data_IF_583029932508
#
_entry.id   IF_583029932508
#
_cell.length_a   1.000
_cell.length_b   1.000
_cell.length_c   1.000
_cell.angle_alpha   90.00
_cell.angle_beta   90.00
_cell.angle_gamma   90.00
#
_symmetry.space_group_name_H-M   'P 1'
#
loop_
_entity.id
_entity.type
_entity.pdbx_description
1 polymer ?
#
# COMPACT_ATOMS: atom_id res chain seq x y z
N UNK A 1 4.06 -7.32 31.06
CA UNK A 1 5.38 -7.21 30.15
C UNK A 1 5.03 -7.01 28.97
N UNK A 2 3.33 -7.39 28.36
CA UNK A 2 3.64 -6.97 27.46
C UNK A 2 2.99 -5.40 26.91
N UNK A 3 2.52 -4.85 27.81
CA UNK A 3 1.53 -3.13 28.22
C UNK A 3 2.60 -2.88 27.49
N UNK A 4 1.92 -1.43 26.36
CA UNK A 4 2.68 -0.42 26.14
C UNK A 4 2.63 0.62 27.59
N UNK A 5 4.00 0.52 28.02
CA UNK A 5 3.97 1.52 29.17
C UNK A 5 5.22 2.08 29.56
N UNK A 6 5.50 3.15 29.22
CA UNK A 6 6.84 4.12 29.40
C UNK A 6 7.62 3.31 30.75
N UNK A 7 6.85 2.86 31.95
CA UNK A 7 8.07 2.61 32.72
C UNK A 7 8.26 1.48 32.41
N UNK A 8 7.79 0.53 31.56
CA UNK A 8 8.72 -0.85 31.12
C UNK A 8 9.58 -0.29 29.73
N UNK A 9 10.90 -0.22 30.43
CA UNK A 9 11.94 0.03 29.78
C UNK A 9 12.20 -0.79 28.07
N UNK A 10 11.69 -2.01 28.68
CA UNK A 10 11.73 -2.79 27.33
C UNK A 10 10.74 -3.24 26.63
N UNK A 11 9.66 -3.22 26.62
CA UNK A 11 8.47 -3.39 25.75
C UNK A 11 8.05 -2.42 25.16
N UNK A 12 8.31 -0.67 26.06
CA UNK A 12 8.16 0.06 25.17
C UNK A 12 9.28 0.41 24.69
N UNK A 13 10.85 0.63 24.55
CA UNK A 13 11.43 1.10 23.60
C UNK A 13 11.35 -0.06 22.43
N UNK A 14 11.35 -1.23 22.47
CA UNK A 14 10.62 -2.22 21.07
C UNK A 14 9.43 -1.85 19.97
N UNK A 15 8.60 -1.45 20.81
CA UNK A 15 7.49 -0.44 20.58
C UNK A 15 7.86 0.33 19.66
N UNK A 16 8.42 1.49 20.23
CA UNK A 16 9.22 2.41 19.79
C UNK A 16 9.71 2.49 18.90
N UNK A 17 10.87 1.53 18.78
CA UNK A 17 12.15 1.49 18.27
C UNK A 17 12.13 -0.21 17.64
N UNK A 18 11.49 -0.36 16.28
CA UNK A 18 11.25 -1.54 16.36
C UNK A 18 12.50 -2.02 15.97
N UNK A 19 13.30 -3.65 16.86
CA UNK A 19 14.66 -3.84 16.69
C UNK A 19 15.08 -4.60 15.17
N UNK A 20 13.91 -4.75 14.85
CA UNK A 20 14.00 -5.65 13.53
C UNK A 20 14.07 -4.97 12.22
N UNK A 21 15.02 -5.05 11.27
CA UNK A 21 15.02 -4.41 9.84
C UNK A 21 13.92 -5.17 9.17
N UNK A 22 12.93 -3.98 8.73
CA UNK A 22 12.07 -4.10 8.09
C UNK A 22 12.69 -3.91 6.31
N UNK A 23 12.29 -5.04 5.35
CA UNK A 23 12.95 -4.52 4.07
C UNK A 23 12.18 -4.23 3.21
N UNK A 24 11.65 -3.64 2.06
CA UNK A 24 10.43 -3.01 0.77
C UNK A 24 11.41 -3.71 -0.68
N UNK A 25 10.90 -4.95 -0.84
CA UNK A 25 11.38 -5.12 -2.17
C UNK A 25 10.30 -4.65 -3.41
N UNK A 26 10.81 -4.10 -4.22
CA UNK A 26 9.92 -3.51 -5.36
C UNK A 26 10.42 -4.16 -6.65
N UNK A 27 9.42 -4.02 -7.44
CA UNK A 27 9.43 -5.18 -8.69
C UNK A 27 9.01 -3.72 -9.62
N UNK A 28 9.33 -3.41 -10.83
CA UNK A 28 8.61 -2.76 -12.18
C UNK A 28 8.14 -4.05 -13.35
N UNK A 29 6.79 -3.35 -13.70
CA UNK A 29 6.96 -4.08 -15.19
C UNK A 29 7.31 -3.26 -16.11
N UNK A 30 8.03 -4.09 -16.77
CA UNK A 30 8.65 -2.97 -17.84
C UNK A 30 8.19 -2.96 -19.24
N UNK A 31 7.61 -2.04 -19.78
CA UNK A 31 6.05 -2.95 -21.10
C UNK A 31 7.64 -3.12 -22.05
N UNK A 32 7.23 -4.11 -22.79
CA UNK A 32 8.52 -4.47 -23.83
C UNK A 32 8.02 -4.04 -25.41
N UNK A 33 6.53 -3.09 -25.68
CA UNK A 33 5.80 -3.02 -26.55
C UNK A 33 5.22 -2.10 -26.59
N UNK A 34 5.81 -0.62 -26.54
CA UNK A 34 4.47 0.82 -25.80
C UNK A 34 4.12 1.29 -27.53
N UNK A 35 4.56 1.16 -28.28
CA UNK A 35 3.80 1.62 -30.09
C UNK A 35 2.93 0.42 -30.23
N UNK A 36 2.81 -0.97 -29.97
CA UNK A 36 2.12 -1.70 -30.24
C UNK A 36 0.78 -1.86 -29.45
N UNK A 37 1.18 -1.46 -28.53
CA UNK A 37 -0.04 -1.27 -27.35
C UNK A 37 -0.80 0.24 -27.84
N UNK A 38 -0.44 1.07 -28.15
CA UNK A 38 -1.29 2.23 -28.69
C UNK A 38 -1.55 1.99 -29.88
N UNK A 39 -1.12 1.22 -30.67
CA UNK A 39 -1.89 0.38 -31.90
C UNK A 39 -2.95 -0.27 -31.37
N UNK A 40 -2.92 -1.03 -30.42
CA UNK A 40 -4.24 -1.90 -30.06
C UNK A 40 -3.50 -3.20 -29.90
N UNK A 41 -2.69 -3.56 -29.55
CA UNK A 41 -2.02 -4.83 -29.54
C UNK A 41 -2.04 -4.88 -27.37
N UNK A 42 -1.76 -5.86 -27.39
CA UNK A 42 -1.67 -6.33 -25.97
C UNK A 42 0.04 -6.25 -25.20
N UNK A 43 -0.25 -5.79 -24.59
CA UNK A 43 0.43 -4.80 -23.33
C UNK A 43 1.22 -6.67 -23.09
N UNK A 44 2.70 -6.53 -23.44
CA UNK A 44 3.99 -7.52 -22.98
C UNK A 44 4.84 -6.61 -22.11
N UNK A 45 4.82 -7.56 -20.85
CA UNK A 45 5.78 -6.73 -20.00
C UNK A 45 6.88 -7.46 -19.25
N UNK A 46 8.05 -7.06 -18.69
CA UNK A 46 8.53 -7.97 -18.53
C UNK A 46 9.01 -7.23 -16.62
N UNK A 47 8.83 -8.59 -15.70
CA UNK A 47 9.39 -8.20 -13.92
C UNK A 47 10.79 -7.48 -14.28
N UNK A 48 11.39 -6.53 -13.52
CA UNK A 48 12.45 -5.86 -13.15
C UNK A 48 12.20 -5.56 -11.69
N UNK A 49 13.39 -6.68 -10.77
CA UNK A 49 13.76 -6.64 -9.59
C UNK A 49 14.09 -7.68 -8.97
N UNK A 50 14.23 -7.84 -7.71
CA UNK A 50 13.99 -6.58 -6.43
C UNK A 50 15.03 -5.69 -6.63
N UNK A 51 14.18 -4.09 -6.29
CA UNK A 51 14.97 -3.59 -5.66
C UNK A 51 14.89 -3.01 -4.31
N UNK A 52 15.66 -3.54 -3.42
CA UNK A 52 15.64 -3.91 -2.31
C UNK A 52 15.86 -2.32 -1.39
N UNK A 53 15.17 -1.99 -0.34
CA UNK A 53 15.01 -0.90 0.40
C UNK A 53 15.18 -1.54 1.77
N UNK A 54 15.99 -0.97 2.78
CA UNK A 54 15.83 -1.01 4.00
C UNK A 54 14.89 -0.10 4.75
N UNK A 55 13.95 -0.57 5.07
CA UNK A 55 13.03 0.43 5.67
C UNK A 55 13.04 0.91 7.42
N UNK A 56 13.23 2.03 7.65
CA UNK A 56 13.56 2.27 9.30
C UNK A 56 12.30 2.87 10.09
N UNK A 57 11.58 2.30 10.98
CA UNK A 57 10.24 2.64 11.75
C UNK A 57 10.21 3.28 12.60
N UNK A 58 10.26 4.56 13.18
CA UNK A 58 10.22 5.15 14.47
C UNK A 58 8.89 6.03 15.13
N UNK A 59 8.39 5.83 16.31
CA UNK A 59 7.12 6.15 16.78
C UNK A 59 7.75 7.52 17.38
N UNK A 60 7.25 8.34 16.92
CA UNK A 60 7.65 9.80 17.49
C UNK A 60 5.63 10.85 18.20
N UNK A 61 5.85 12.15 18.59
CA UNK A 61 5.43 12.56 19.02
C UNK A 61 3.85 11.65 19.95
N UNK A 62 4.58 10.97 21.02
CA UNK A 62 4.31 9.95 21.32
C UNK A 62 3.45 10.69 22.69
N UNK A 63 2.16 10.34 22.93
CA UNK A 63 1.24 11.33 24.14
C UNK A 63 0.45 9.81 24.59
N UNK A 64 0.51 9.73 25.98
CA UNK A 64 -0.05 8.75 26.42
C UNK A 64 -1.70 9.47 27.19
N UNK A 65 -2.60 8.89 27.15
CA UNK A 65 -4.32 9.03 27.31
C UNK A 65 -5.07 8.52 28.91
N UNK A 66 -5.56 9.38 29.32
CA UNK A 66 -6.14 8.77 30.72
C UNK A 66 -7.01 7.53 30.16
N UNK A 67 -7.50 7.32 29.17
CA UNK A 67 -8.32 6.23 28.68
C UNK A 67 -7.84 5.52 28.16
N UNK A 68 -6.31 5.01 28.96
CA UNK A 68 -5.84 3.39 28.23
C UNK A 68 -5.23 3.23 26.82
N UNK A 69 -5.34 5.09 26.38
CA UNK A 69 -4.87 4.82 24.29
C UNK A 69 -3.19 5.55 24.41
N UNK A 70 -3.09 5.49 23.61
CA UNK A 70 -1.53 6.58 23.01
C UNK A 70 -1.73 6.78 21.64
N UNK A 71 -1.34 8.05 21.49
CA UNK A 71 -1.13 8.41 20.09
C UNK A 71 -0.10 9.11 19.99
N UNK A 72 0.45 8.82 18.50
CA UNK A 72 1.77 8.61 17.98
C UNK A 72 1.80 8.94 16.49
N UNK A 73 2.72 9.56 16.09
CA UNK A 73 3.30 9.61 14.64
C UNK A 73 4.11 8.38 14.21
N UNK A 74 3.88 7.80 13.39
CA UNK A 74 5.20 6.56 13.01
C UNK A 74 5.79 7.09 11.32
N UNK A 75 6.63 7.44 11.25
CA UNK A 75 8.06 8.07 10.57
C UNK A 75 8.75 6.80 10.02
N UNK A 76 8.85 6.87 8.66
CA UNK A 76 9.07 5.77 8.17
C UNK A 76 10.23 6.39 6.94
N UNK A 77 11.94 5.90 7.04
CA UNK A 77 12.56 6.40 6.33
C UNK A 77 13.24 4.76 5.27
N UNK A 78 13.42 5.41 3.87
CA UNK A 78 13.76 3.80 3.27
C UNK A 78 15.44 4.19 2.91
N UNK A 79 16.25 3.11 3.06
CA UNK A 79 17.70 3.16 2.45
C UNK A 79 18.02 2.14 1.51
N UNK A 80 18.52 2.59 0.29
CA UNK A 80 18.56 1.69 -0.78
C UNK A 80 19.60 0.34 -0.12
N UNK A 81 19.44 -0.82 -0.47
CA UNK A 81 20.51 -1.81 -0.42
C UNK A 81 20.98 -2.59 -1.79
N UNK A 82 22.26 -2.06 -2.27
CA UNK A 82 22.64 -2.54 -3.13
C UNK A 82 22.75 -4.05 -3.33
N UNK A 83 23.64 -4.61 -2.49
CA UNK A 83 23.78 -5.71 -2.06
C UNK A 83 22.90 -6.81 -2.20
N UNK A 84 21.28 -6.61 -1.85
CA UNK A 84 20.03 -7.16 -1.44
C UNK A 84 19.38 -7.29 -3.61
N UNK A 85 19.85 -6.30 -3.89
CA UNK A 85 19.09 -5.85 -5.02
C UNK A 85 19.89 -6.71 -6.37
N UNK A 86 18.59 -6.65 -7.42
CA UNK A 86 19.20 -7.22 -8.80
C UNK A 86 19.51 -6.04 -9.81
N UNK A 87 19.62 -4.91 -9.85
CA UNK A 87 19.96 -3.70 -10.32
C UNK A 87 21.02 -2.74 -9.06
N UNK A 88 20.56 -1.17 -9.93
CA UNK A 88 20.61 -0.53 -9.34
C UNK A 88 19.51 0.72 -9.80
N UNK A 89 19.42 1.85 -8.67
CA UNK A 89 18.19 2.80 -8.54
C UNK A 89 18.31 3.62 -9.93
N UNK A 90 19.28 3.64 -10.66
CA UNK A 90 20.19 4.17 -12.05
C UNK A 90 19.30 3.64 -13.00
N UNK A 91 18.77 2.26 -12.99
CA UNK A 91 18.06 1.57 -13.94
C UNK A 91 17.04 1.58 -14.60
N UNK A 92 16.56 1.71 -15.62
CA UNK A 92 15.61 2.71 -16.74
C UNK A 92 14.47 1.77 -17.07
N UNK A 93 13.08 2.12 -16.50
CA UNK A 93 12.15 1.26 -16.73
C UNK A 93 11.18 1.82 -17.99
N UNK A 94 10.75 1.14 -18.83
CA UNK A 94 9.29 1.81 -19.09
C UNK A 94 7.93 1.49 -18.57
N UNK A 95 7.32 2.23 -18.05
CA UNK A 95 5.76 1.69 -17.35
C UNK A 95 4.62 3.42 -17.91
N UNK A 96 3.36 2.86 -17.65
CA UNK A 96 2.56 3.74 -18.51
C UNK A 96 2.70 5.36 -17.47
N UNK A 97 2.58 5.92 -17.92
CA UNK A 97 2.54 7.43 -17.99
C UNK A 97 1.62 7.66 -16.70
N UNK A 98 1.82 7.60 -15.60
CA UNK A 98 0.25 7.93 -14.66
C UNK A 98 -0.06 9.05 -14.53
N UNK A 99 0.78 10.10 -14.77
CA UNK A 99 0.62 11.43 -14.80
C UNK A 99 -0.45 12.03 -15.59
N UNK A 100 0.14 11.47 -17.12
CA UNK A 100 -0.94 11.43 -18.50
C UNK A 100 -2.04 10.61 -18.38
N UNK A 101 -2.27 9.88 -17.68
CA UNK A 101 -3.41 8.89 -17.70
C UNK A 101 -4.29 9.26 -16.61
N UNK A 102 -3.70 9.97 -15.26
CA UNK A 102 -4.29 10.70 -14.51
C UNK A 102 -5.23 11.63 -15.09
N UNK A 103 -4.68 12.90 -15.70
CA UNK A 103 -5.13 13.61 -15.80
C UNK A 103 -5.91 13.71 -17.38
N UNK A 104 -5.57 12.60 -17.76
CA UNK A 104 -6.78 12.10 -19.21
C UNK A 104 -7.97 11.81 -18.44
N UNK A 105 -7.94 10.90 -16.97
CA UNK A 105 -9.40 10.96 -16.90
C UNK A 105 -10.17 12.09 -16.19
N UNK A 106 -9.14 13.32 -15.14
CA UNK A 106 -9.54 13.87 -14.83
C UNK A 106 -10.46 14.83 -15.86
N UNK A 107 -9.81 15.31 -16.92
CA UNK A 107 -9.84 15.66 -17.87
C UNK A 107 -11.42 15.57 -18.72
N UNK A 108 -11.81 14.65 -18.52
CA UNK A 108 -13.09 13.52 -19.39
C UNK A 108 -14.23 14.55 -19.31
N UNK A 109 -14.59 15.28 -18.29
CA UNK A 109 -15.74 15.65 -18.00
C UNK A 109 -15.33 17.70 -17.84
N UNK A 110 -14.25 18.04 -18.59
CA UNK A 110 -13.98 19.51 -18.46
C UNK A 110 -14.65 20.05 -20.11
N UNK A 111 -14.69 21.54 -20.18
CA UNK A 111 -14.81 21.73 -20.87
C UNK A 111 -13.88 21.77 -22.13
N UNK A 112 -14.40 21.86 -23.02
CA UNK A 112 -13.88 21.80 -24.97
C UNK A 112 -12.30 22.57 -24.55
N UNK A 113 -12.60 23.74 -24.44
CA UNK A 113 -11.31 24.57 -24.56
C UNK A 113 -10.03 24.01 -23.72
N UNK A 114 -10.72 23.83 -22.63
CA UNK A 114 -9.56 23.49 -21.47
C UNK A 114 -9.28 22.02 -21.67
N UNK A 115 -10.21 21.32 -22.20
CA UNK A 115 -9.67 19.70 -22.95
C UNK A 115 -8.58 19.69 -23.85
N UNK A 116 -8.70 21.05 -24.40
CA UNK A 116 -7.39 21.65 -26.25
C UNK A 116 -6.26 22.12 -25.81
N UNK A 117 -6.73 22.82 -24.43
CA UNK A 117 -5.40 23.45 -23.93
C UNK A 117 -4.50 22.01 -23.62
N UNK A 118 -4.74 21.66 -22.52
CA UNK A 118 -4.36 20.54 -21.81
C UNK A 118 -3.59 19.60 -22.91
N UNK A 119 -4.33 19.40 -23.72
CA UNK A 119 -3.78 18.29 -24.87
C UNK A 119 -2.81 19.05 -25.62
N UNK A 120 -3.20 19.82 -25.85
CA UNK A 120 -1.70 21.08 -26.72
C UNK A 120 -0.67 20.95 -25.70
N UNK A 121 -1.02 21.11 -23.84
CA UNK A 121 -0.27 21.28 -23.16
C UNK A 121 1.41 19.57 -23.36
N UNK A 122 0.67 19.17 -23.17
CA UNK A 122 1.08 17.04 -23.76
C UNK A 122 1.93 17.19 -24.89
N UNK A 123 1.39 17.58 -25.63
CA UNK A 123 1.99 17.73 -27.11
C UNK A 123 3.06 18.13 -26.97
N UNK A 124 3.32 19.27 -26.37
CA UNK A 124 4.34 20.23 -26.51
C UNK A 124 5.42 20.23 -25.28
N UNK A 125 4.53 19.34 -24.62
CA UNK A 125 6.14 19.12 -23.36
C UNK A 125 6.59 17.59 -23.98
N UNK A 126 6.17 17.12 -24.77
CA UNK A 126 6.16 15.59 -25.39
C UNK A 126 5.64 14.31 -24.50
N UNK A 127 4.58 14.65 -23.47
CA UNK A 127 4.56 13.67 -22.64
C UNK A 127 3.28 12.82 -23.31
N UNK A 128 4.07 11.33 -23.07
CA UNK A 128 3.18 10.56 -24.09
C UNK A 128 2.52 9.84 -22.86
N UNK A 129 1.74 8.39 -23.22
CA UNK A 129 1.25 7.42 -22.61
C UNK A 129 2.02 6.56 -21.86
N UNK A 130 3.01 6.33 -22.54
CA UNK A 130 4.31 5.77 -21.59
C UNK A 130 5.66 6.75 -21.17
N UNK A 131 5.96 6.21 -20.24
CA UNK A 131 7.44 6.95 -19.94
C UNK A 131 8.56 6.14 -19.21
N UNK A 132 9.71 6.67 -19.83
CA UNK A 132 10.95 5.84 -19.50
C UNK A 132 11.74 6.70 -18.84
N UNK A 133 11.52 6.24 -17.22
CA UNK A 133 12.43 7.14 -16.65
C UNK A 133 13.41 5.73 -15.17
N UNK A 134 14.41 6.16 -14.43
CA UNK A 134 14.91 5.57 -13.76
C UNK A 134 14.28 4.80 -12.52
N UNK A 135 14.70 3.98 -11.69
CA UNK A 135 13.76 3.36 -10.47
C UNK A 135 13.89 4.42 -9.45
N UNK A 136 14.99 5.34 -9.58
CA UNK A 136 14.91 6.54 -8.47
C UNK A 136 14.10 7.21 -9.01
N UNK A 137 14.00 7.71 -10.04
CA UNK A 137 12.84 8.55 -10.68
C UNK A 137 11.55 8.18 -10.08
N UNK A 138 11.27 6.87 -10.44
CA UNK A 138 10.16 6.31 -10.40
C UNK A 138 9.53 6.08 -9.27
N UNK A 139 10.39 5.64 -8.06
CA UNK A 139 10.27 5.37 -6.44
C UNK A 139 10.03 7.03 -5.79
N UNK A 140 11.06 7.97 -5.74
CA UNK A 140 11.19 8.99 -5.62
C UNK A 140 10.94 10.43 -5.57
N UNK A 141 10.58 10.24 -6.81
CA UNK A 141 9.71 11.48 -7.68
C UNK A 141 10.94 12.01 -8.69
N UNK A 142 10.06 12.62 -9.86
CA UNK A 142 10.66 12.88 -10.91
C UNK A 142 9.94 14.51 -11.13
N UNK A 143 11.35 15.82 -11.38
CA UNK A 143 10.47 17.18 -12.02
C UNK A 143 9.57 16.69 -13.18
N UNK A 144 8.41 17.05 -13.37
CA UNK A 144 7.66 17.46 -14.66
C UNK A 144 7.43 18.48 -15.26
N UNK A 145 7.19 19.26 -16.19
CA UNK A 145 6.87 20.32 -16.55
C UNK A 145 5.12 20.36 -16.56
N UNK A 146 4.53 18.97 -16.75
CA UNK A 146 3.31 18.86 -16.88
C UNK A 146 2.99 19.38 -15.30
N UNK A 147 3.34 18.55 -14.71
CA UNK A 147 2.73 19.30 -13.17
C UNK A 147 3.21 20.59 -12.38
N UNK A 148 4.53 21.37 -13.00
CA UNK A 148 4.24 22.91 -12.97
C UNK A 148 3.18 23.48 -13.74
N UNK A 149 2.78 23.04 -15.00
CA UNK A 149 1.86 23.66 -15.66
C UNK A 149 0.66 23.67 -15.25
N UNK A 150 0.65 22.24 -14.51
CA UNK A 150 -1.43 22.58 -13.62
C UNK A 150 -1.54 22.97 -12.55
N UNK A 151 -0.10 23.06 -11.58
CA UNK A 151 -0.35 23.49 -10.29
C UNK A 151 -0.02 25.26 -10.72
N UNK A 152 0.65 25.68 -12.05
CA UNK A 152 0.46 27.07 -12.21
C UNK A 152 -0.81 27.92 -12.29
N UNK A 153 -1.40 27.00 -12.97
CA UNK A 153 -3.15 26.80 -13.76
C UNK A 153 -4.41 26.93 -13.60
N UNK A 154 -4.32 25.40 -12.90
CA UNK A 154 -5.09 24.55 -12.97
C UNK A 154 -4.90 24.35 -11.22
N UNK A 155 -4.97 25.11 -10.23
CA UNK A 155 -4.58 24.97 -8.59
C UNK A 155 -5.57 23.92 -8.28
N UNK A 156 -5.01 22.81 -7.50
CA UNK A 156 -6.14 22.20 -7.07
C UNK A 156 -6.34 20.89 -7.64
N UNK A 157 -5.44 20.45 -9.01
CA UNK A 157 -6.36 19.64 -9.92
C UNK A 157 -4.99 18.40 -9.68
N UNK A 158 -3.86 18.55 -8.97
CA UNK A 158 -2.90 17.69 -8.71
C UNK A 158 -2.86 17.76 -6.94
N UNK A 159 -2.78 16.84 -6.59
CA UNK A 159 -2.60 16.80 -5.33
C UNK A 159 -1.26 17.03 -4.72
N UNK A 160 -0.49 16.93 -5.28
CA UNK A 160 1.02 17.41 -4.79
C UNK A 160 1.83 18.59 -5.84
N UNK A 161 2.31 19.70 -5.39
CA UNK A 161 2.87 20.51 -6.02
C UNK A 161 4.44 20.54 -6.09
N UNK A 162 4.91 19.47 -6.01
CA UNK A 162 6.39 19.10 -6.41
C UNK A 162 6.43 17.94 -7.10
N UNK A 163 7.51 17.17 -6.75
CA UNK A 163 7.84 16.03 -7.78
C UNK A 163 6.55 15.13 -7.59
N UNK A 164 6.46 14.29 -9.15
CA UNK A 164 5.64 13.31 -9.40
C UNK A 164 6.56 11.98 -9.06
N UNK A 165 6.15 10.73 -8.23
CA UNK A 165 6.58 9.61 -8.41
C UNK A 165 5.51 8.60 -7.62
N UNK A 166 5.68 7.41 -7.71
CA UNK A 166 4.82 6.83 -6.65
C UNK A 166 4.98 6.35 -4.89
N UNK A 167 6.28 6.94 -4.59
CA UNK A 167 6.20 7.44 -3.24
C UNK A 167 6.90 8.18 -3.02
N UNK A 168 6.63 9.17 -3.61
CA UNK A 168 7.46 10.87 -3.79
C UNK A 168 7.18 11.32 -2.30
N UNK A 169 6.36 11.15 -1.80
CA UNK A 169 5.67 11.47 -0.48
C UNK A 169 6.05 10.67 0.98
N UNK A 170 6.71 9.53 0.64
CA UNK A 170 6.98 8.68 1.46
C UNK A 170 7.93 8.38 2.29
N UNK A 171 9.23 8.49 2.01
CA UNK A 171 10.18 8.85 2.50
C UNK A 171 10.48 9.78 3.73
N UNK A 172 10.72 9.48 4.96
CA UNK A 172 10.95 10.91 5.70
C UNK A 172 9.65 11.18 6.62
N UNK A 173 8.76 10.80 5.95
CA UNK A 173 7.25 11.08 6.43
C UNK A 173 6.46 9.87 7.09
N UNK A 174 4.99 10.39 7.80
CA UNK A 174 4.52 9.49 8.38
C UNK A 174 3.35 9.29 7.86
N UNK A 175 2.40 8.27 8.32
CA UNK A 175 1.27 7.52 7.55
C UNK A 175 0.27 7.79 8.84
N UNK A 176 0.32 9.20 8.89
CA UNK A 176 -0.92 10.23 9.75
C UNK A 176 -1.02 9.49 11.62
N UNK A 177 -1.44 9.99 12.33
CA UNK A 177 -1.86 10.04 13.47
C UNK A 177 -2.37 8.86 14.39
N UNK A 178 -1.96 7.96 14.49
CA UNK A 178 -3.10 6.78 15.37
C UNK A 178 -2.80 6.85 16.69
N UNK A 179 -4.09 6.46 16.87
CA UNK A 179 -4.30 6.50 18.55
C UNK A 179 -4.48 5.38 18.86
N UNK A 180 -3.97 4.65 19.71
CA UNK A 180 -3.99 3.34 19.75
C UNK A 180 -4.58 2.84 21.36
N UNK A 181 -4.80 1.31 21.31
CA UNK A 181 -4.95 0.79 22.86
C UNK A 181 -3.64 0.46 23.71
N UNK A 182 -3.58 0.50 24.87
CA UNK A 182 -2.07 0.26 25.13
C UNK A 182 -2.18 -1.27 25.79
N UNK A 183 -3.53 -1.60 26.52
CA UNK A 183 -3.26 -3.09 27.18
C UNK A 183 -3.10 -2.79 28.12
N UNK A 184 -3.38 -1.74 29.23
CA UNK A 184 -3.22 -1.90 30.41
C UNK A 184 -4.93 -1.97 30.98
N UNK A 185 -5.59 -1.88 30.61
CA UNK A 185 -7.38 -2.43 31.07
C UNK A 185 -7.17 -3.67 30.34
N UNK A 186 -7.36 -3.75 29.42
CA UNK A 186 -7.10 -5.42 28.89
C UNK A 186 -6.37 -5.65 27.82
N UNK A 187 -5.10 -6.70 27.90
CA UNK A 187 -4.29 -6.98 27.06
C UNK A 187 -5.03 -7.37 25.94
N UNK A 188 -6.29 -7.47 25.75
CA UNK A 188 -6.41 -8.04 23.86
C UNK A 188 -7.28 -7.09 23.55
N UNK A 189 -7.05 -5.88 23.95
CA UNK A 189 -6.90 -4.40 23.20
C UNK A 189 -5.89 -4.08 22.91
N UNK A 190 -5.18 -3.96 23.13
CA UNK A 190 -3.50 -3.99 22.94
C UNK A 190 -3.15 -3.76 21.58
N UNK A 191 -2.81 -2.47 20.63
CA UNK A 191 -2.39 -2.52 19.83
C UNK A 191 -3.52 -2.40 18.06
N UNK A 192 -4.91 -2.43 19.33
CA UNK A 192 -6.14 -1.94 18.51
C UNK A 192 -6.14 -0.57 18.38
N UNK A 193 -6.45 0.00 16.89
CA UNK A 193 -6.49 1.18 16.71
C UNK A 193 -8.24 1.78 16.96
N UNK A 194 -7.91 2.93 18.22
CA UNK A 194 -8.85 3.43 18.26
C UNK A 194 -9.73 4.82 17.30
N UNK A 195 -8.59 5.06 16.76
CA UNK A 195 -8.83 6.33 15.88
C UNK A 195 -7.70 6.82 14.93
N UNK A 196 -7.78 7.05 14.09
CA UNK A 196 -6.35 7.51 12.86
C UNK A 196 -7.47 8.80 12.26
N UNK A 197 -5.87 9.85 12.32
CA UNK A 197 -6.65 11.02 12.13
C UNK A 197 -7.50 11.50 12.70
N UNK A 198 -7.85 11.22 14.24
CA UNK A 198 -9.03 11.92 14.58
C UNK A 198 -10.53 11.27 14.23
N UNK A 199 -10.50 10.06 12.83
CA UNK A 199 -11.56 9.71 12.86
C UNK A 199 -11.64 8.33 13.13
N UNK A 200 -12.95 7.96 13.79
CA UNK A 200 -13.14 6.54 14.06
C UNK A 200 -13.92 5.76 13.16
N UNK A 201 -13.94 6.64 11.82
CA UNK A 201 -14.39 5.71 10.69
C UNK A 201 -13.83 6.13 9.19
N UNK A 202 -13.64 5.86 8.38
CA UNK A 202 -13.86 6.48 7.21
C UNK A 202 -14.99 7.20 6.52
N UNK A 203 -14.81 8.01 5.33
CA UNK A 203 -15.70 8.43 4.65
C UNK A 203 -15.45 8.09 2.88
N UNK A 204 -14.46 7.29 2.63
CA UNK A 204 -14.32 7.17 1.39
C UNK A 204 -14.72 6.03 0.16
N UNK A 205 -15.88 5.26 1.11
CA UNK A 205 -16.35 4.02 1.02
C UNK A 205 -18.13 4.32 0.93
N UNK A 206 -18.43 3.61 0.14
CA UNK A 206 -20.03 3.65 0.35
C UNK A 206 -20.57 3.17 1.35
N UNK A 207 -20.21 2.33 2.13
CA UNK A 207 -21.04 1.54 3.21
C UNK A 207 -20.29 1.71 4.39
N UNK A 208 -21.37 1.94 5.50
CA UNK A 208 -20.56 2.01 7.03
C UNK A 208 -19.92 1.32 7.32
N UNK A 209 -19.76 -0.59 6.70
CA UNK A 209 -18.81 -1.45 7.02
C UNK A 209 -17.67 -1.60 6.17
N UNK A 210 -17.86 -0.81 5.30
CA UNK A 210 -16.65 -0.62 4.65
C UNK A 210 -15.77 0.68 5.03
N UNK A 211 -16.48 2.02 5.81
CA UNK A 211 -15.65 2.64 6.44
C UNK A 211 -15.04 2.19 7.68
N UNK A 212 -15.06 0.85 7.83
CA UNK A 212 -14.39 0.83 9.62
C UNK A 212 -13.20 0.60 9.52
N UNK A 213 -12.65 1.44 11.02
CA UNK A 213 -11.55 0.91 10.60
C UNK A 213 -11.20 0.01 12.11
N UNK A 214 -11.03 -1.17 11.43
CA UNK A 214 -10.92 -1.86 12.46
C UNK A 214 -9.31 -2.89 12.23
N UNK A 215 -9.47 -3.49 13.52
CA UNK A 215 -7.72 -4.08 14.04
C UNK A 215 -7.01 -3.59 14.36
N UNK A 216 -5.52 -3.41 13.87
CA UNK A 216 -4.35 -3.03 14.58
C UNK A 216 -3.67 -1.88 13.50
N UNK A 217 -2.87 -0.98 13.79
CA UNK A 217 -1.87 -0.74 12.74
C UNK A 217 -1.38 -1.44 11.95
N UNK A 218 -1.33 -2.86 12.21
CA UNK A 218 -0.46 -3.75 10.50
C UNK A 218 0.98 -4.32 11.45
N UNK A 219 1.48 -3.89 12.54
CA UNK A 219 2.83 -4.29 13.07
C UNK A 219 2.78 -5.12 14.01
N UNK A 220 1.88 -5.31 14.98
CA UNK A 220 1.35 -6.15 15.65
C UNK A 220 0.01 -6.38 16.43
N UNK A 221 -0.19 -7.77 16.70
CA UNK A 221 -0.95 -7.94 16.98
C UNK A 221 -2.18 -8.05 18.95
N UNK A 222 -3.03 -8.53 19.50
CA UNK A 222 -2.80 -8.45 20.59
C UNK A 222 -2.62 -9.89 21.32
N UNK A 223 -1.70 -10.48 22.10
CA UNK A 223 -1.46 -11.67 22.45
C UNK A 223 -2.57 -12.98 22.26
N UNK A 224 -2.18 -14.19 22.71
CA UNK A 224 -2.86 -15.39 22.81
C UNK A 224 -3.64 -15.52 21.58
N UNK A 225 -3.33 -15.95 20.36
CA UNK A 225 -4.19 -16.12 19.19
C UNK A 225 -4.33 -17.57 18.68
N UNK A 226 -5.99 -17.97 18.29
CA UNK A 226 -6.47 -18.95 18.39
C UNK A 226 -6.50 -19.31 16.74
N UNK A 227 -6.33 -20.39 16.41
CA UNK A 227 -6.71 -20.55 15.12
C UNK A 227 -7.92 -20.47 14.25
N UNK A 228 -8.95 -20.25 15.60
CA UNK A 228 -9.69 -19.36 14.73
C UNK A 228 -10.10 -17.57 14.99
N UNK A 229 -8.93 -17.40 15.29
CA UNK A 229 -8.42 -15.78 15.54
C UNK A 229 -8.32 -15.25 13.81
N UNK A 230 -8.80 -14.40 13.87
CA UNK A 230 -8.57 -13.57 12.45
C UNK A 230 -7.44 -12.11 12.79
N UNK A 231 -6.80 -12.02 11.89
CA UNK A 231 -6.11 -10.63 12.08
C UNK A 231 -6.46 -9.38 11.06
N UNK A 232 -7.66 -8.83 11.54
CA UNK A 232 -7.79 -7.71 11.01
C UNK A 232 -6.56 -6.59 11.09
N UNK A 233 -6.27 -5.24 10.23
CA UNK A 233 -5.55 -4.24 10.46
C UNK A 233 -6.16 -3.16 9.89
N UNK A 234 -5.58 -1.84 10.21
CA UNK A 234 -6.25 -0.78 9.17
C UNK A 234 -4.65 -0.25 8.28
N UNK A 235 -4.82 -0.07 6.76
CA UNK A 235 -3.62 0.20 5.81
C UNK A 235 -4.10 1.63 4.91
N UNK A 236 -3.64 2.42 6.02
CA UNK A 236 -3.78 4.20 5.43
C UNK A 236 -3.29 3.80 3.91
N UNK A 237 -2.03 3.76 3.40
CA UNK A 237 -2.01 2.80 1.78
C UNK A 237 -2.83 2.03 1.16
N UNK A 238 -3.68 1.41 1.29
CA UNK A 238 -4.87 0.73 0.71
C UNK A 238 -6.00 1.57 1.11
N UNK A 239 -6.12 2.43 1.83
CA UNK A 239 -7.12 3.46 2.54
C UNK A 239 -8.38 2.57 3.01
N UNK A 240 -8.49 0.93 3.56
CA UNK A 240 -9.41 0.36 4.03
C UNK A 240 -8.96 -0.51 5.46
N UNK A 241 -9.89 -1.20 6.28
CA UNK A 241 -9.41 -2.59 6.77
C UNK A 241 -9.35 -3.96 5.65
N UNK A 242 -8.02 -4.21 6.45
CA UNK A 242 -7.65 -6.06 5.52
C UNK A 242 -7.91 -6.62 6.39
N UNK A 243 -8.02 -7.91 6.15
CA UNK A 243 -7.81 -9.45 6.88
C UNK A 243 -7.30 -10.34 6.66
N UNK A 244 -6.38 -11.24 7.45
CA UNK A 244 -6.09 -12.10 7.34
C UNK A 244 -6.42 -13.32 7.97
N UNK A 245 -6.66 -14.55 7.37
CA UNK A 245 -7.06 -15.18 8.01
C UNK A 245 -6.19 -16.77 8.47
N UNK A 246 -6.32 -17.62 9.51
CA UNK A 246 -5.20 -18.32 9.76
C UNK A 246 -5.08 -19.90 8.78
N UNK A 247 -3.99 -20.13 7.90
CA UNK A 247 -3.73 -20.82 6.73
C UNK A 247 -3.16 -22.26 7.47
N UNK A 248 -1.93 -22.41 8.24
CA UNK A 248 -1.14 -23.47 8.69
C UNK A 248 -0.56 -22.99 9.90
N UNK A 249 -0.05 -24.19 10.82
CA UNK A 249 1.34 -24.25 11.95
C UNK A 249 2.64 -24.15 10.94
N UNK A 250 3.16 -23.63 11.18
CA UNK A 250 5.01 -23.77 11.26
C UNK A 250 5.70 -23.70 12.62
N UNK A 251 7.54 -23.81 11.93
CA UNK A 251 8.51 -23.59 12.67
C UNK A 251 9.25 -22.81 12.04
N UNK A 252 10.26 -21.84 12.55
CA UNK A 252 11.23 -21.08 12.11
C UNK A 252 12.35 -20.62 13.09
N UNK A 253 13.80 -21.38 13.05
CA UNK A 253 14.51 -21.58 13.98
C UNK A 253 14.22 -21.69 15.17
N UNK A 254 13.17 -23.23 15.30
CA UNK A 254 12.94 -23.45 16.75
C UNK A 254 11.77 -23.26 17.11
N UNK A 255 11.44 -21.82 16.83
CA UNK A 255 10.16 -20.93 17.27
C UNK A 255 8.42 -21.65 16.55
N UNK A 256 7.86 -22.28 17.67
CA UNK A 256 6.42 -22.31 16.63
C UNK A 256 5.77 -21.19 16.27
N UNK A 257 5.23 -21.01 14.96
CA UNK A 257 4.18 -20.53 13.98
C UNK A 257 2.81 -20.53 13.59
N UNK A 258 2.43 -19.77 14.12
CA UNK A 258 0.84 -19.59 12.92
C UNK A 258 0.66 -18.64 11.73
N UNK A 259 0.79 -19.13 10.78
CA UNK A 259 0.81 -18.44 9.17
C UNK A 259 -0.53 -18.24 8.95
N UNK A 260 -0.72 -16.69 8.89
CA UNK A 260 -1.85 -16.11 8.34
C UNK A 260 -1.47 -15.35 6.99
N UNK A 261 -2.73 -15.36 6.22
CA UNK A 261 -2.45 -15.30 4.51
C UNK A 261 -3.68 -14.25 4.16
N UNK A 262 -3.53 -13.74 3.14
CA UNK A 262 -5.00 -12.94 2.47
C UNK A 262 -5.72 -14.06 2.08
N UNK A 263 -6.97 -14.23 2.52
CA UNK A 263 -7.85 -15.02 1.96
C UNK A 263 -8.02 -14.31 0.81
N UNK A 264 -8.79 -15.03 -0.38
CA UNK A 264 -8.95 -14.91 -1.77
C UNK A 264 -10.31 -13.83 -1.48
N UNK A 265 -11.38 -13.73 -0.84
CA UNK A 265 -12.18 -12.89 -0.71
C UNK A 265 -11.72 -11.24 -0.32
N UNK A 266 -10.46 -11.16 -0.06
CA UNK A 266 -9.84 -9.45 0.72
C UNK A 266 -9.96 -8.44 -0.60
N UNK A 267 -9.64 -9.14 -2.13
CA UNK A 267 -10.11 -7.78 -3.06
C UNK A 267 -11.23 -8.64 -4.48
N UNK A 268 -11.96 -9.77 -3.75
CA UNK A 268 -13.23 -10.02 -4.11
C UNK A 268 -13.97 -9.12 -4.64
N UNK A 269 -14.97 -8.89 -6.22
CA UNK A 269 -15.94 -8.07 -6.33
C UNK A 269 -17.25 -8.22 -5.35
N UNK A 270 -17.78 -7.23 -4.73
CA UNK A 270 -19.23 -7.46 -4.09
C UNK A 270 -19.89 -8.38 -4.32
N UNK A 271 -20.27 -8.55 -5.78
CA UNK A 271 -21.05 -10.04 -6.20
C UNK A 271 -20.71 -11.05 -5.77
N UNK A 272 -19.22 -11.34 -5.37
CA UNK A 272 -18.60 -12.59 -5.13
C UNK A 272 -18.72 -13.19 -3.66
N UNK A 273 -18.55 -11.89 -3.04
CA UNK A 273 -18.50 -11.84 -1.63
C UNK A 273 -19.18 -10.54 -0.97
N UNK A 274 -20.43 -10.44 -0.69
CA UNK A 274 -21.22 -9.52 0.10
C UNK A 274 -20.39 -8.21 0.77
N UNK A 275 -19.77 -8.53 1.56
CA UNK A 275 -19.12 -7.68 2.34
C UNK A 275 -17.95 -6.29 2.00
N UNK A 276 -17.58 -7.08 0.63
CA UNK A 276 -17.04 -6.16 0.23
C UNK A 276 -17.75 -4.74 -0.79
N UNK A 277 -18.89 -4.85 -1.37
CA UNK A 277 -20.42 -4.05 -2.39
C UNK A 277 -20.08 -3.20 -2.57
N UNK A 278 -19.82 -2.04 -0.38
CA UNK A 278 -19.01 -0.59 -0.41
C UNK A 278 -17.70 -0.06 -0.96
N UNK A 279 -16.88 -1.39 -1.30
CA UNK A 279 -15.29 -0.38 -2.40
C UNK A 279 -15.59 -0.68 -3.73
N UNK A 280 -17.00 -0.95 -4.52
CA UNK A 280 -17.04 -0.52 -5.64
C UNK A 280 -17.36 1.34 -6.14
N UNK A 281 -16.55 1.03 -6.91
CA UNK A 281 -17.49 0.70 -8.88
C UNK A 281 -16.83 -1.26 -9.01
N UNK A 282 -17.98 -1.89 -9.22
CA UNK A 282 -16.72 -3.34 -9.34
C UNK A 282 -16.35 -3.69 -10.27
N UNK A 283 -15.09 -3.96 -10.51
CA UNK A 283 -14.47 -4.88 -11.49
C UNK A 283 -13.99 -6.12 -11.64
N UNK A 284 -13.81 -7.08 -11.53
CA UNK A 284 -13.28 -8.14 -12.04
C UNK A 284 -12.48 -8.33 -10.67
N UNK A 285 -13.30 -9.89 -10.21
CA UNK A 285 -12.60 -10.09 -8.24
C UNK A 285 -11.34 -9.82 -8.21
N UNK A 286 -10.10 -9.64 -7.19
CA UNK A 286 -8.74 -9.28 -6.93
C UNK A 286 -8.27 -8.09 -7.25
N UNK A 287 -9.40 -7.30 -7.78
CA UNK A 287 -8.97 -5.31 -7.84
C UNK A 287 -9.30 -4.80 -6.87
N UNK A 288 -8.78 -3.71 -6.28
CA UNK A 288 -9.57 -2.80 -5.90
C UNK A 288 -9.02 -1.32 -6.49
N UNK A 289 -10.41 -0.57 -6.45
CA UNK A 289 -10.41 0.62 -7.05
C UNK A 289 -9.74 1.75 -5.73
N UNK A 290 -8.63 2.29 -5.96
CA UNK A 290 -8.56 3.30 -4.62
C UNK A 290 -8.59 4.66 -5.19
N UNK A 291 -9.59 5.28 -6.04
CA UNK A 291 -9.18 6.61 -6.58
C UNK A 291 -10.03 7.45 -5.64
N UNK A 292 -11.46 7.08 -4.96
CA UNK A 292 -11.61 7.67 -3.76
C UNK A 292 -10.74 8.36 -2.10
N UNK A 293 -9.69 7.74 -2.44
CA UNK A 293 -8.53 8.37 -1.82
C UNK A 293 -6.97 8.98 -2.16
N UNK A 294 -7.28 8.59 -3.58
CA UNK A 294 -6.17 8.97 -3.94
C UNK A 294 -6.32 9.84 -5.07
N UNK A 295 -7.28 10.92 -4.49
CA UNK A 295 -7.54 12.22 -5.34
C UNK A 295 -7.99 11.77 -6.80
N UNK A 296 -8.97 10.98 -6.74
CA UNK A 296 -9.76 10.67 -8.03
C UNK A 296 -8.36 10.37 -8.98
N UNK A 297 -7.62 9.96 -8.85
CA UNK A 297 -6.68 9.14 -9.62
C UNK A 297 -6.78 8.09 -9.83
N UNK A 298 -7.08 7.33 -11.18
CA UNK A 298 -7.49 6.47 -11.58
C UNK A 298 -6.62 4.28 -11.45
N UNK A 299 -6.18 4.72 -9.77
CA UNK A 299 -5.43 3.67 -9.51
C UNK A 299 -5.90 2.33 -8.50
N UNK A 300 -5.08 0.66 -9.13
CA UNK A 300 -6.03 -0.28 -8.80
C UNK A 300 -4.89 -1.10 -7.72
N UNK A 301 -5.34 -1.27 -6.89
CA UNK A 301 -4.31 -2.25 -6.36
C UNK A 301 -5.12 -3.58 -6.15
N UNK A 302 -4.51 -4.42 -6.17
CA UNK A 302 -4.19 -6.32 -6.49
C UNK A 302 -2.80 -6.50 -5.92
N UNK A 303 -3.31 -8.34 -5.93
CA UNK A 303 -1.84 -8.76 -5.52
C UNK A 303 -0.65 -8.89 -6.51
N UNK A 304 0.18 -9.17 -6.61
CA UNK A 304 0.81 -9.16 -7.59
C UNK A 304 0.87 -10.23 -8.59
N UNK A 305 1.15 -10.05 -10.16
CA UNK A 305 0.80 -10.68 -11.32
C UNK A 305 -0.67 -11.42 -10.89
N UNK A 306 -1.54 -10.34 -10.33
CA UNK A 306 -3.18 -10.46 -10.22
C UNK A 306 -3.24 -12.33 -9.45
N UNK A 307 -2.17 -12.45 -8.73
CA UNK A 307 -3.00 -13.57 -7.60
C UNK A 307 -3.82 -13.50 -6.68
N UNK A 308 -4.39 -14.69 -6.45
CA UNK A 308 -5.86 -14.78 -6.34
C UNK A 308 -7.07 -14.09 -7.00
N UNK A 309 -6.65 -13.36 -8.39
CA UNK A 309 -7.54 -12.39 -9.09
C UNK A 309 -8.71 -13.19 -9.83
N UNK A 310 -8.97 -12.50 -10.61
CA UNK A 310 -10.03 -13.22 -11.86
C UNK A 310 -9.25 -13.70 -12.53
N UNK A 311 -9.30 -14.92 -13.12
CA UNK A 311 -7.77 -15.47 -14.34
C UNK A 311 -8.25 -14.76 -15.46
N UNK A 312 -9.73 -13.66 -16.40
CA UNK A 312 -9.49 -13.02 -17.03
C UNK A 312 -8.88 -11.64 -17.14
N UNK A 313 -7.97 -11.54 -15.88
CA UNK A 313 -7.30 -10.28 -16.14
C UNK A 313 -5.96 -10.42 -16.43
N UNK A 314 -5.26 -12.16 -16.52
CA UNK A 314 -4.26 -12.48 -17.53
C UNK A 314 -4.08 -12.70 -18.59
N UNK A 315 -5.43 -12.59 -19.15
CA UNK A 315 -5.77 -12.80 -20.81
C UNK A 315 -5.42 -11.17 -21.48
N UNK A 316 -5.75 -9.60 -20.86
CA UNK A 316 -4.89 -8.58 -20.82
C UNK A 316 -3.81 -8.43 -21.03
N UNK A 317 -2.42 -8.77 -19.89
CA UNK A 317 -0.90 -8.64 -20.09
C UNK A 317 -0.50 -9.81 -20.29
N UNK A 318 0.31 -9.64 -21.07
CA UNK A 318 1.14 -10.54 -21.55
C UNK A 318 2.35 -10.53 -20.71
N UNK A 319 3.12 -12.18 -19.91
CA UNK A 319 4.67 -12.33 -19.33
C UNK A 319 3.95 -12.23 -17.61
N UNK A 320 2.47 -11.81 -17.04
CA UNK A 320 2.16 -12.26 -16.04
C UNK A 320 2.36 -14.13 -15.39
N UNK A 321 3.16 -14.18 -14.13
CA UNK A 321 2.85 -15.46 -13.94
C UNK A 321 2.58 -15.72 -12.00
N UNK A 322 1.51 -15.45 -11.88
CA UNK A 322 0.91 -15.72 -10.55
C UNK A 322 1.15 -17.38 -9.78
N UNK A 323 2.28 -17.11 -8.81
CA UNK A 323 1.90 -18.33 -7.59
C UNK A 323 1.75 -17.62 -6.38
N UNK A 324 1.60 -19.14 -5.63
CA UNK A 324 1.57 -18.84 -4.05
C UNK A 324 2.49 -18.16 -3.53
N UNK A 325 3.73 -18.46 -3.87
CA UNK A 325 5.34 -19.04 -3.17
C UNK A 325 5.75 -17.29 -3.03
N UNK A 326 4.89 -16.65 -4.36
CA UNK A 326 6.05 -15.37 -4.63
C UNK A 326 5.23 -14.06 -4.30
N UNK A 327 3.71 -14.27 -4.61
CA UNK A 327 2.76 -13.24 -4.73
C UNK A 327 1.84 -13.53 -3.74
N UNK A 328 2.10 -14.08 -2.49
CA UNK A 328 1.13 -14.30 -1.46
C UNK A 328 1.48 -13.55 -0.67
N UNK A 329 0.06 -13.00 -0.01
CA UNK A 329 0.42 -11.83 1.33
C UNK A 329 0.35 -12.64 2.52
N UNK A 330 1.44 -13.22 3.55
CA UNK A 330 1.33 -13.53 4.92
C UNK A 330 1.94 -12.98 5.69
N UNK A 331 1.78 -13.29 7.08
CA UNK A 331 2.26 -13.49 8.04
C UNK A 331 2.52 -14.43 9.05
N UNK A 332 3.68 -14.55 9.43
CA UNK A 332 4.05 -15.67 10.58
C UNK A 332 4.03 -15.03 12.06
N UNK A 333 3.00 -15.46 13.01
CA UNK A 333 3.19 -14.93 14.06
C UNK A 333 3.45 -16.20 15.19
N UNK A 334 4.53 -15.12 16.27
CA UNK A 334 3.91 -16.57 17.34
C UNK A 334 2.90 -16.58 18.18
N UNK A 335 1.84 -17.65 18.26
CA UNK A 335 1.15 -17.62 19.23
C UNK A 335 0.28 -17.01 20.39
N UNK A 336 1.68 -17.32 21.59
CA UNK A 336 1.08 -16.62 22.33
C UNK A 336 2.14 -15.39 22.67
N UNK A 337 2.61 -15.06 22.26
CA UNK A 337 3.45 -13.80 22.14
C UNK A 337 2.85 -13.04 21.32
N UNK A 338 2.35 -13.03 20.20
CA UNK A 338 2.04 -12.12 18.84
C UNK A 338 2.79 -11.69 18.51
N UNK A 339 4.53 -12.04 18.58
CA UNK A 339 5.60 -11.16 17.73
C UNK A 339 5.23 -11.67 16.61
N UNK A 340 5.97 -10.59 15.86
CA UNK A 340 6.12 -11.34 14.29
C UNK A 340 7.29 -11.52 14.31
N UNK A 341 7.21 -12.78 13.25
CA UNK A 341 8.61 -13.39 13.55
C UNK A 341 9.12 -13.27 11.96
N UNK A 342 8.51 -13.48 10.87
CA UNK A 342 8.31 -13.08 9.55
C UNK A 342 7.19 -12.51 9.16
N UNK A 343 7.57 -12.23 7.81
CA UNK A 343 6.31 -11.20 6.90
C UNK A 343 6.44 -11.29 5.84
N UNK A 344 5.61 -11.11 4.69
CA UNK A 344 5.79 -11.06 3.65
C UNK A 344 4.43 -10.24 3.29
N UNK A 345 4.48 -9.08 3.19
CA UNK A 345 3.58 -7.98 2.62
C UNK A 345 4.25 -7.93 0.89
N UNK A 346 3.32 -8.39 0.22
CA UNK A 346 3.17 -8.27 -1.50
C UNK A 346 2.00 -7.05 -1.05
N UNK A 347 3.17 -5.60 -1.52
CA UNK A 347 1.94 -4.54 -1.58
C UNK A 347 2.06 -4.01 -3.05
#
# INVERSE_FOLDING_TARGET
NLVIDPKNEMSYTMWKDVPVPFFMSVYFFNVLNPTEVLAGEKPMVEQRGPYVYRKRIQKQNITFHPNHTVSYLEYRSYFFEPSMSMGNESDVVTIPNMLVLGAAVMMENLPFALRLMISTTFKTFKEGPFLTKSVEELMWGYDSKLVDFLNKWLPGMLPSTGKFGLFAEFNNSNTGLFTIHTGKDDIRLIHKVDSWNGLTKLTNWKTPQCNMINGTAGQMWPPFMTKESTLPFYSPDACRSLELVYQREGIMDGIPLYRYVAPKTMFANGSDYAPNEGFCPCRQSGLLNVSSCRSNSPVFISHPHFYNADPVLLDFVQGLQPTEGEHGLFIDIHPVSNRQTHTQLAR
#
